data_IF_377939013905
#
_entry.id   IF_377939013905
#
_cell.length_a   1.000
_cell.length_b   1.000
_cell.length_c   1.000
_cell.angle_alpha   90.00
_cell.angle_beta   90.00
_cell.angle_gamma   90.00
#
_symmetry.space_group_name_H-M   'P 1'
#
loop_
_entity.id
_entity.type
_entity.pdbx_description
1 polymer ?
#
# COMPACT_ATOMS: atom_id res chain seq x y z
N UNK A 1 -13.33 53.95 -14.32
CA UNK A 1 -12.32 52.53 -14.23
C UNK A 1 -12.86 51.80 -12.74
N UNK A 2 -13.47 50.69 -13.10
CA UNK A 2 -14.32 49.78 -11.56
C UNK A 2 -13.31 48.91 -12.07
N UNK A 3 -12.44 48.63 -10.93
CA UNK A 3 -11.57 47.13 -10.89
C UNK A 3 -12.46 46.37 -10.37
N UNK A 4 -12.16 45.04 -11.92
CA UNK A 4 -12.79 43.86 -11.52
C UNK A 4 -12.04 43.14 -10.39
N UNK A 5 -12.99 42.97 -9.58
CA UNK A 5 -12.36 41.72 -8.05
C UNK A 5 -12.22 40.25 -8.85
N UNK A 6 -10.75 39.68 -8.86
CA UNK A 6 -10.41 38.96 -9.23
C UNK A 6 -10.78 37.88 -7.97
N UNK A 7 -11.97 36.78 -8.74
CA UNK A 7 -12.89 35.59 -8.14
C UNK A 7 -11.55 34.25 -7.89
N UNK A 8 -10.78 34.80 -6.49
CA UNK A 8 -10.30 33.37 -6.28
C UNK A 8 -11.06 32.18 -6.02
N UNK A 9 -10.82 31.64 -6.92
CA UNK A 9 -11.52 30.10 -7.05
C UNK A 9 -10.96 29.36 -6.24
N UNK A 10 -12.28 29.12 -4.38
CA UNK A 10 -11.78 28.03 -3.65
C UNK A 10 -10.47 26.89 -3.99
N UNK A 11 -9.98 26.63 -3.39
CA UNK A 11 -8.97 25.18 -3.47
C UNK A 11 -10.68 24.18 -3.87
N UNK A 12 -10.31 23.60 -4.47
CA UNK A 12 -10.98 22.23 -4.78
C UNK A 12 -10.55 21.39 -4.20
N UNK A 13 -10.93 20.89 -3.27
CA UNK A 13 -10.83 19.61 -2.66
C UNK A 13 -11.17 18.38 -4.01
N UNK A 14 -9.15 18.01 -4.29
CA UNK A 14 -8.81 17.13 -5.10
C UNK A 14 -8.93 15.82 -4.77
N UNK A 15 -10.55 15.56 -4.91
CA UNK A 15 -11.18 14.06 -4.88
C UNK A 15 -10.18 13.02 -5.40
N UNK A 16 -9.37 12.02 -4.14
CA UNK A 16 -8.33 11.17 -4.85
C UNK A 16 -9.16 10.08 -4.26
N UNK A 17 -8.60 9.14 -5.68
CA UNK A 17 -9.16 7.51 -5.13
C UNK A 17 -8.61 6.65 -4.45
N UNK A 18 -8.35 6.17 -3.82
CA UNK A 18 -7.79 5.19 -2.61
C UNK A 18 -8.10 3.94 -2.88
N UNK A 19 -7.27 2.77 -3.83
CA UNK A 19 -7.44 1.64 -3.41
C UNK A 19 -6.62 1.00 -2.24
N UNK A 20 -7.33 0.05 -1.62
CA UNK A 20 -7.31 -1.07 -0.70
C UNK A 20 -7.10 -2.17 -1.25
N UNK A 21 -5.75 -2.60 -0.42
CA UNK A 21 -4.87 -4.20 -0.66
C UNK A 21 -4.70 -4.89 0.26
N UNK A 22 -5.84 -5.96 0.89
CA UNK A 22 -5.78 -6.90 2.06
C UNK A 22 -4.66 -7.83 1.44
N UNK A 23 -3.51 -8.07 2.08
CA UNK A 23 -2.63 -8.92 1.29
C UNK A 23 -2.58 -10.58 2.33
N UNK A 24 -2.43 -11.61 1.71
CA UNK A 24 -1.73 -12.65 2.45
C UNK A 24 -0.63 -13.02 1.83
N UNK A 25 0.67 -13.85 2.86
CA UNK A 25 1.74 -14.01 2.14
C UNK A 25 1.49 -15.21 1.63
N UNK A 26 2.33 -16.09 0.94
CA UNK A 26 2.26 -17.23 -0.31
C UNK A 26 2.65 -18.11 1.66
N UNK A 27 1.68 -19.09 1.19
CA UNK A 27 2.00 -20.50 2.52
C UNK A 27 3.17 -20.61 1.97
N UNK A 28 3.66 -21.15 3.22
CA UNK A 28 4.96 -21.72 3.56
C UNK A 28 6.03 -20.76 3.31
N UNK A 29 5.94 -19.60 3.08
CA UNK A 29 7.05 -18.44 3.06
C UNK A 29 7.05 -17.66 4.83
N UNK A 30 8.13 -17.44 4.96
CA UNK A 30 8.25 -16.68 6.34
C UNK A 30 8.23 -15.41 6.23
N UNK A 31 7.69 -14.51 7.32
CA UNK A 31 7.44 -13.27 7.38
C UNK A 31 8.76 -12.26 7.37
N UNK A 32 9.97 -12.90 7.61
CA UNK A 32 11.30 -12.00 7.23
C UNK A 32 11.18 -12.31 5.67
N UNK A 33 11.00 -13.15 5.27
CA UNK A 33 11.26 -13.47 3.39
C UNK A 33 10.33 -13.09 3.00
N UNK A 34 9.03 -12.85 3.37
CA UNK A 34 8.33 -12.01 2.79
C UNK A 34 8.30 -10.44 2.69
N UNK A 35 8.52 -9.88 3.90
CA UNK A 35 8.84 -8.61 4.05
C UNK A 35 10.48 -8.53 3.36
N UNK A 36 11.54 -8.78 3.52
CA UNK A 36 12.51 -8.57 1.96
C UNK A 36 11.82 -8.39 1.04
N UNK A 37 11.48 -9.35 0.78
CA UNK A 37 10.60 -8.94 -0.96
C UNK A 37 10.13 -7.85 -0.87
N UNK A 38 8.77 -7.75 -0.17
CA UNK A 38 8.12 -6.46 -0.69
C UNK A 38 8.72 -5.07 -0.87
N UNK A 39 9.92 -5.22 0.43
CA UNK A 39 10.62 -3.60 0.83
C UNK A 39 11.82 -3.67 -0.13
N UNK A 40 12.65 -4.72 -0.74
CA UNK A 40 13.85 -4.40 -1.10
C UNK A 40 13.69 -4.78 -2.67
N UNK A 41 12.69 -5.59 -3.21
CA UNK A 41 12.56 -6.04 -4.32
C UNK A 41 11.52 -5.44 -5.05
N UNK A 42 10.42 -5.54 -4.56
CA UNK A 42 8.70 -5.44 -5.37
C UNK A 42 8.93 -3.32 -5.29
N UNK A 43 8.79 -3.20 -3.60
CA UNK A 43 8.86 -1.33 -3.69
C UNK A 43 9.80 -0.51 -4.34
N UNK A 44 11.28 -0.78 -4.52
CA UNK A 44 11.93 -0.34 -5.47
C UNK A 44 11.48 -0.36 -7.11
N UNK A 45 11.36 -1.58 -7.52
CA UNK A 45 10.66 -1.60 -8.74
C UNK A 45 9.59 -1.05 -9.19
N UNK A 46 8.59 -0.91 -7.97
CA UNK A 46 7.28 -0.28 -8.53
C UNK A 46 7.51 1.28 -8.30
N UNK A 47 8.20 1.69 -7.70
CA UNK A 47 8.34 3.31 -7.60
C UNK A 47 8.38 4.37 -8.25
N UNK A 48 9.21 3.99 -9.45
CA UNK A 48 9.52 5.14 -10.26
C UNK A 48 8.08 4.94 -11.21
N UNK A 49 7.47 4.06 -11.64
CA UNK A 49 6.37 3.36 -11.97
C UNK A 49 4.72 3.96 -11.90
N UNK A 50 4.98 4.15 -10.21
CA UNK A 50 4.49 4.87 -9.61
C UNK A 50 4.16 6.38 -9.90
N UNK A 51 5.06 6.84 -9.88
CA UNK A 51 5.09 8.32 -9.87
C UNK A 51 5.07 8.91 -11.57
N UNK A 52 5.92 8.46 -12.60
CA UNK A 52 5.49 8.49 -13.63
C UNK A 52 3.78 8.23 -13.88
N UNK A 53 2.77 7.59 -13.44
CA UNK A 53 1.46 7.68 -13.48
C UNK A 53 0.72 8.12 -12.39
N UNK A 54 1.49 9.24 -12.15
CA UNK A 54 0.67 9.74 -11.19
C UNK A 54 -0.45 9.45 -9.89
N UNK A 55 0.43 8.18 -9.10
CA UNK A 55 0.36 7.45 -7.84
C UNK A 55 0.68 8.60 -6.73
N UNK A 56 -0.13 8.73 -5.71
CA UNK A 56 -0.07 10.37 -5.12
C UNK A 56 0.79 9.97 -3.87
N UNK A 57 0.04 8.92 -3.48
CA UNK A 57 0.74 8.24 -2.39
C UNK A 57 0.88 6.73 -2.80
N UNK A 58 1.67 6.25 -2.07
CA UNK A 58 1.84 4.86 -1.86
C UNK A 58 1.92 4.52 -0.08
N UNK A 59 1.40 3.38 0.45
CA UNK A 59 1.82 3.14 1.71
C UNK A 59 1.65 1.84 1.77
N UNK A 60 2.78 1.01 2.32
CA UNK A 60 2.34 -0.47 2.73
C UNK A 60 2.46 -0.63 3.92
N UNK A 61 1.53 -1.07 4.65
CA UNK A 61 1.93 -1.78 6.13
C UNK A 61 2.15 -2.96 6.18
N UNK A 62 3.41 -3.12 6.66
CA UNK A 62 3.53 -4.01 6.23
C UNK A 62 4.57 -4.90 7.73
N UNK A 63 4.78 -6.11 7.98
CA UNK A 63 5.59 -7.02 9.13
C UNK A 63 7.13 -6.57 9.05
N UNK A 64 7.48 -6.25 10.15
CA UNK A 64 8.87 -5.77 10.67
C UNK A 64 9.52 -5.76 11.59
N UNK A 65 10.28 -5.91 12.55
CA UNK A 65 10.99 -5.26 13.62
C UNK A 65 11.41 -4.00 12.84
N UNK A 66 11.65 -3.17 14.31
CA UNK A 66 12.35 -1.85 14.26
C UNK A 66 13.82 -2.19 13.39
N UNK A 67 14.11 -1.42 12.69
CA UNK A 67 15.60 -0.95 12.51
C UNK A 67 16.16 -0.27 13.18
N UNK A 68 17.19 -0.12 13.96
CA UNK A 68 17.14 1.31 14.90
C UNK A 68 18.20 2.09 14.14
N UNK A 69 18.30 1.88 13.01
CA UNK A 69 19.37 2.69 12.04
C UNK A 69 18.80 3.08 10.49
N UNK A 70 17.74 3.88 10.28
CA UNK A 70 17.87 4.88 9.20
C UNK A 70 17.00 6.09 9.31
N UNK A 71 17.60 7.10 9.35
CA UNK A 71 16.93 8.69 9.38
C UNK A 71 16.20 9.14 8.32
N UNK A 72 15.21 8.17 7.42
CA UNK A 72 14.50 8.92 6.17
C UNK A 72 12.92 8.42 6.61
N UNK A 73 12.09 9.73 6.36
CA UNK A 73 10.89 9.93 6.74
C UNK A 73 10.46 8.18 7.54
N UNK A 74 9.71 8.61 8.45
CA UNK A 74 9.08 7.72 9.31
C UNK A 74 7.27 6.99 8.22
N UNK A 75 7.36 6.18 7.49
CA UNK A 75 5.72 5.44 7.28
C UNK A 75 6.05 4.57 8.42
N UNK A 76 4.79 4.66 9.44
CA UNK A 76 4.32 3.93 10.56
C UNK A 76 4.33 2.67 9.52
N UNK A 77 4.99 2.03 10.47
CA UNK A 77 5.54 0.39 10.13
C UNK A 77 3.64 -0.13 10.93
N UNK A 78 2.42 -0.55 10.65
CA UNK A 78 1.59 -0.95 11.12
C UNK A 78 1.64 -2.49 10.97
N UNK A 79 2.05 -3.44 12.32
CA UNK A 79 1.94 -4.45 12.06
C UNK A 79 0.71 -5.26 12.46
N UNK A 80 0.68 -6.22 11.62
CA UNK A 80 -0.29 -7.63 11.33
C UNK A 80 1.08 -8.84 11.85
N UNK A 81 1.85 -9.30 12.59
CA UNK A 81 2.43 -9.76 12.93
C UNK A 81 1.82 -11.58 13.64
N UNK A 82 2.42 -12.20 13.84
CA UNK A 82 1.34 -13.46 14.71
C UNK A 82 1.37 -12.96 16.16
N UNK A 83 2.00 -12.08 16.38
CA UNK A 83 2.31 -11.55 17.80
C UNK A 83 1.81 -10.49 18.20
N UNK A 84 1.40 -9.70 16.88
CA UNK A 84 1.04 -8.30 17.23
C UNK A 84 -0.66 -8.42 17.49
N UNK A 85 -1.10 -9.73 16.43
CA UNK A 85 -2.89 -10.16 15.61
C UNK A 85 -2.99 -10.87 18.08
N UNK A 86 -2.02 -11.82 18.34
CA UNK A 86 -2.67 -11.96 19.66
C UNK A 86 -2.77 -10.81 20.99
N UNK A 87 -1.70 -9.95 20.75
CA UNK A 87 -2.51 -8.23 21.06
C UNK A 87 -3.30 -7.85 21.21
N UNK A 88 -4.17 -8.42 19.95
CA UNK A 88 -5.66 -7.87 19.72
C UNK A 88 -6.43 -7.97 20.98
N UNK A 89 -6.46 -9.34 21.16
CA UNK A 89 -7.57 -9.58 22.22
C UNK A 89 -7.57 -8.83 23.45
N UNK A 90 -6.82 -7.76 23.85
CA UNK A 90 -6.41 -6.85 24.55
C UNK A 90 -7.00 -5.62 24.79
N UNK A 91 -7.65 -5.55 23.45
CA UNK A 91 -8.49 -3.86 23.01
C UNK A 91 -9.87 -4.07 22.18
N UNK A 92 -10.34 -5.50 22.13
CA UNK A 92 -11.34 -5.86 21.33
C UNK A 92 -12.73 -5.36 22.72
N UNK A 93 -13.71 -4.57 21.92
CA UNK A 93 -14.87 -4.84 22.97
C UNK A 93 -15.73 -5.77 22.32
N UNK A 94 -16.71 -6.44 23.00
CA UNK A 94 -18.05 -7.37 22.54
C UNK A 94 -18.64 -7.14 21.08
N UNK A 95 -18.48 -5.08 20.61
CA UNK A 95 -19.07 -5.04 19.52
C UNK A 95 -18.46 -5.15 18.34
N UNK A 96 -16.78 -5.05 18.42
CA UNK A 96 -15.74 -5.47 17.39
C UNK A 96 -14.80 -6.51 17.73
N UNK A 97 -15.14 -7.56 17.77
CA UNK A 97 -14.30 -9.05 17.96
C UNK A 97 -14.17 -9.81 16.59
N UNK A 98 -14.21 -9.10 15.57
CA UNK A 98 -13.65 -9.83 13.97
C UNK A 98 -12.12 -9.51 13.97
N UNK A 99 -11.09 -10.32 14.05
CA UNK A 99 -10.13 -10.13 13.91
C UNK A 99 -9.25 -10.67 12.27
N UNK A 100 -9.08 -10.11 11.76
CA UNK A 100 -9.16 -10.34 10.53
C UNK A 100 -7.33 -10.86 10.08
N UNK A 101 -6.68 -11.86 9.18
CA UNK A 101 -5.47 -12.63 9.68
C UNK A 101 -4.70 -12.14 8.40
N UNK A 102 -5.56 -11.20 7.76
CA UNK A 102 -4.42 -10.34 6.48
C UNK A 102 -3.18 -10.09 6.65
N UNK A 103 -1.83 -10.28 6.09
CA UNK A 103 -0.14 -9.97 6.61
C UNK A 103 0.32 -8.47 6.33
N UNK A 104 -0.13 -8.33 4.90
CA UNK A 104 -0.53 -7.02 4.76
C UNK A 104 -1.51 -5.65 4.30
N UNK A 105 -0.93 -4.46 4.30
CA UNK A 105 -2.19 -3.98 3.92
C UNK A 105 -1.60 -2.77 2.59
N UNK A 106 -1.73 -2.67 1.52
CA UNK A 106 -1.06 -1.67 0.31
C UNK A 106 -2.08 -0.35 0.36
N UNK A 107 -1.95 0.56 0.26
CA UNK A 107 -3.21 1.44 -0.17
C UNK A 107 -2.62 2.33 -1.36
N UNK A 108 -3.19 2.50 -2.38
CA UNK A 108 -2.43 3.32 -3.09
C UNK A 108 -3.51 4.26 -4.04
N UNK A 109 -2.99 5.67 -3.59
CA UNK A 109 -3.91 6.71 -3.66
C UNK A 109 -3.32 8.05 -4.91
N UNK A 110 -4.41 7.81 -6.12
CA UNK A 110 -4.06 8.43 -7.24
C UNK A 110 -6.07 9.47 -7.51
N UNK A 111 -5.50 9.99 -8.64
CA UNK A 111 -6.35 11.28 -8.94
C UNK A 111 -7.65 10.01 -9.87
N UNK A 112 -6.87 9.26 -10.66
CA UNK A 112 -7.91 9.09 -12.17
C UNK A 112 -7.75 7.50 -12.06
N UNK A 113 -8.58 6.56 -12.35
CA UNK A 113 -8.86 4.89 -12.50
C UNK A 113 -7.99 4.58 -13.72
N UNK A 114 -7.73 5.25 -14.82
CA UNK A 114 -7.08 5.80 -16.22
C UNK A 114 -5.76 5.87 -16.13
N UNK A 115 -5.22 6.46 -14.73
CA UNK A 115 -3.81 6.34 -14.71
C UNK A 115 -3.38 4.96 -14.28
N UNK A 116 -4.12 4.84 -13.42
CA UNK A 116 -3.60 2.97 -12.59
C UNK A 116 -4.17 2.05 -14.16
N UNK A 117 -4.68 2.05 -14.87
CA UNK A 117 -4.57 1.37 -15.88
C UNK A 117 -3.54 1.49 -16.89
N UNK A 118 -3.27 2.67 -17.04
CA UNK A 118 -2.19 3.19 -18.14
C UNK A 118 -0.59 2.45 -17.67
N UNK A 119 -0.42 2.59 -15.95
CA UNK A 119 -0.02 1.76 -15.54
C UNK A 119 0.32 0.44 -15.67
N UNK A 120 -0.83 -0.17 -15.44
CA UNK A 120 -0.75 -1.33 -15.82
C UNK A 120 -0.43 -2.26 -16.95
N UNK A 121 -0.40 -1.20 -18.07
CA UNK A 121 -0.32 -1.84 -19.38
C UNK A 121 1.31 -1.14 -19.78
N UNK A 122 1.80 -0.46 -18.83
CA UNK A 122 3.28 0.01 -19.24
C UNK A 122 4.24 -1.60 -19.78
N UNK A 123 4.70 -1.83 -20.48
CA UNK A 123 5.91 -2.56 -20.87
C UNK A 123 6.70 -2.92 -19.87
N UNK A 124 7.37 -1.68 -19.17
CA UNK A 124 7.99 -2.50 -17.99
C UNK A 124 7.14 -3.00 -16.66
N UNK A 125 5.88 -2.51 -16.56
CA UNK A 125 5.12 -3.30 -15.37
C UNK A 125 4.71 -4.73 -15.67
N UNK A 126 4.36 -4.64 -17.28
CA UNK A 126 4.32 -5.76 -17.57
C UNK A 126 5.49 -7.64 -17.55
N UNK A 127 6.87 -6.51 -17.94
CA UNK A 127 8.19 -7.47 -17.75
C UNK A 127 9.16 -8.00 -16.43
N UNK A 128 8.33 -6.62 -15.72
CA UNK A 128 9.00 -6.74 -14.13
C UNK A 128 7.70 -7.30 -12.88
N UNK A 129 6.49 -6.52 -13.44
CA UNK A 129 5.39 -6.63 -12.25
C UNK A 129 4.56 -7.48 -12.00
N UNK A 130 4.29 -7.83 -13.13
CA UNK A 130 3.50 -9.10 -13.83
C UNK A 130 4.09 -10.15 -13.30
N UNK A 131 3.39 -10.77 -13.09
CA UNK A 131 3.91 -12.41 -11.54
C UNK A 131 4.76 -12.21 -10.41
N UNK A 132 5.48 -10.94 -10.37
CA UNK A 132 6.14 -10.76 -9.01
C UNK A 132 5.17 -11.61 -7.68
N UNK A 133 3.69 -10.66 -7.57
CA UNK A 133 2.65 -10.47 -6.58
C UNK A 133 3.11 -12.70 -6.56
N UNK A 134 3.40 -13.32 -7.75
CA UNK A 134 3.20 -14.67 -7.33
C UNK A 134 4.79 -15.22 -6.27
N UNK A 135 5.48 -14.52 -6.55
CA UNK A 135 6.44 -15.56 -5.65
C UNK A 135 6.52 -14.80 -4.16
N UNK A 136 5.33 -13.55 -3.54
CA UNK A 136 5.54 -13.28 -1.96
C UNK A 136 4.09 -13.64 -1.48
N UNK A 137 3.20 -12.98 -2.36
CA UNK A 137 1.65 -12.93 -2.18
C UNK A 137 1.00 -14.61 -2.32
N UNK A 138 0.06 -14.67 -1.61
CA UNK A 138 -0.94 -15.47 -2.14
C UNK A 138 -2.44 -14.86 -2.67
N UNK A 139 -2.05 -14.65 -4.03
CA UNK A 139 -3.18 -13.97 -4.83
C UNK A 139 -4.65 -14.19 -4.54
N UNK A 140 -4.43 -15.43 -4.80
CA UNK A 140 -6.28 -15.82 -4.01
C UNK A 140 -7.02 -15.90 -3.31
N UNK A 141 -6.36 -15.47 -2.24
CA UNK A 141 -6.98 -15.65 -0.94
C UNK A 141 -6.60 -13.38 -0.94
N UNK A 142 -5.64 -12.77 -1.67
CA UNK A 142 -5.72 -11.49 -1.10
C UNK A 142 -6.74 -10.30 -2.00
N UNK A 143 -7.04 -9.74 -1.44
CA UNK A 143 -8.71 -8.85 -1.74
C UNK A 143 -8.33 -7.49 -2.09
N UNK A 144 -9.12 -6.84 -2.74
CA UNK A 144 -9.08 -5.23 -3.45
C UNK A 144 -10.32 -4.72 -2.55
N UNK A 145 -10.34 -3.58 -1.90
CA UNK A 145 -11.36 -2.88 -1.20
C UNK A 145 -11.12 -1.05 -2.00
#
# INVERSE_FOLDING_TARGET
MATQESSASAPTLERLLCLTICGYRKPGMTEEAYQHHMTQISAPMSKDLMVKYGIVRWTQVRLGRRSASLGHRLTPQIHNTSATRALMGEIFDPQFANVTDYDCFSQAVFRDIEDYKRMKQDPWYKEHLVGDHENFADTKRSQYV
#
